data_IF_481325717366
#
_entry.id   IF_481325717366
#
_cell.length_a   1.000
_cell.length_b   1.000
_cell.length_c   1.000
_cell.angle_alpha   90.00
_cell.angle_beta   90.00
_cell.angle_gamma   90.00
#
_symmetry.space_group_name_H-M   'P 1'
#
loop_
_entity.id
_entity.type
_entity.pdbx_description
1 polymer ?
#
# COMPACT_ATOMS: atom_id res chain seq x y z
N UNK A 1 -3.10 -11.57 15.94
CA UNK A 1 -3.75 -12.59 15.71
C UNK A 1 -2.44 -13.67 16.08
N UNK A 2 -1.90 -13.70 17.40
CA UNK A 2 -0.82 -14.67 17.82
C UNK A 2 -1.16 -16.28 17.52
N UNK A 3 -0.23 -17.07 16.82
CA UNK A 3 0.35 -18.20 17.31
C UNK A 3 1.57 -19.08 16.55
N UNK A 4 2.37 -18.97 17.28
CA UNK A 4 3.67 -20.26 17.29
C UNK A 4 4.70 -20.37 16.15
N UNK A 5 5.31 -19.85 16.36
CA UNK A 5 6.84 -20.24 15.52
C UNK A 5 7.11 -21.19 16.40
N UNK A 6 7.74 -23.06 15.66
CA UNK A 6 8.29 -23.87 16.15
C UNK A 6 9.38 -24.14 15.50
N UNK A 7 10.65 -23.73 16.38
CA UNK A 7 12.01 -23.82 16.08
C UNK A 7 12.50 -24.99 16.89
N UNK A 8 12.52 -26.05 15.90
CA UNK A 8 13.08 -27.45 16.75
C UNK A 8 14.58 -27.54 16.05
N UNK A 9 15.48 -27.00 17.25
CA UNK A 9 17.04 -27.40 16.99
C UNK A 9 17.05 -28.73 17.69
N UNK A 10 17.56 -29.98 17.28
CA UNK A 10 17.84 -31.20 17.45
C UNK A 10 19.46 -31.23 17.02
N UNK A 11 20.08 -31.12 17.95
CA UNK A 11 21.99 -31.34 18.25
C UNK A 11 21.54 -33.06 19.02
N UNK A 12 22.61 -33.66 18.29
CA UNK A 12 23.15 -35.40 19.06
C UNK A 12 22.37 -36.24 17.84
N UNK A 13 23.31 -37.29 17.91
CA UNK A 13 24.23 -37.62 18.53
C UNK A 13 25.22 -38.72 16.95
N UNK A 14 26.46 -38.90 16.78
CA UNK A 14 27.08 -39.70 16.16
C UNK A 14 27.77 -40.41 17.16
N UNK A 15 27.45 -41.89 16.50
CA UNK A 15 27.77 -43.36 16.94
C UNK A 15 29.19 -43.78 16.22
N UNK A 16 29.80 -44.49 16.51
CA UNK A 16 31.11 -45.17 15.86
C UNK A 16 31.14 -46.45 15.12
N UNK A 17 32.08 -46.36 14.40
CA UNK A 17 32.72 -47.19 12.86
C UNK A 17 32.99 -48.81 14.43
N UNK A 18 31.99 -49.71 13.51
CA UNK A 18 31.92 -50.88 13.85
C UNK A 18 31.85 -52.31 12.70
N UNK A 19 33.31 -52.44 12.52
CA UNK A 19 33.75 -53.29 10.74
C UNK A 19 33.20 -54.98 11.22
N UNK A 20 32.00 -55.46 11.17
CA UNK A 20 31.97 -56.58 10.94
C UNK A 20 31.30 -57.09 9.51
N UNK A 21 32.35 -57.93 8.72
CA UNK A 21 32.23 -58.47 7.85
C UNK A 21 31.58 -60.04 7.76
N UNK A 22 30.30 -59.96 7.24
CA UNK A 22 29.57 -61.13 7.03
C UNK A 22 28.74 -60.93 5.62
N UNK A 23 29.25 -61.85 4.85
CA UNK A 23 28.72 -62.24 3.92
C UNK A 23 27.81 -63.60 3.97
N UNK A 24 26.74 -63.54 3.07
CA UNK A 24 25.36 -63.92 3.26
C UNK A 24 24.80 -63.40 1.67
N UNK A 25 24.25 -64.08 1.35
CA UNK A 25 23.68 -64.54 -0.25
C UNK A 25 22.80 -63.52 -0.87
N UNK A 26 22.70 -63.22 -1.97
CA UNK A 26 21.54 -62.13 -2.81
C UNK A 26 20.26 -62.82 -3.37
N UNK A 27 19.26 -62.82 -2.01
CA UNK A 27 17.76 -63.29 -2.54
C UNK A 27 17.07 -61.82 -2.22
N UNK A 28 16.99 -61.04 -1.07
CA UNK A 28 16.03 -60.36 -0.47
C UNK A 28 16.02 -59.03 -0.95
N UNK A 29 16.31 -58.32 -2.36
CA UNK A 29 16.55 -57.29 -3.06
C UNK A 29 15.06 -56.95 -3.79
N UNK A 30 14.64 -57.71 -3.54
CA UNK A 30 12.68 -57.78 -4.63
C UNK A 30 12.05 -56.99 -4.04
N UNK A 31 12.00 -57.18 -2.85
CA UNK A 31 9.80 -56.57 -2.07
C UNK A 31 11.13 -55.24 -1.78
N UNK A 32 12.43 -54.74 -1.30
CA UNK A 32 12.44 -53.81 -0.62
C UNK A 32 12.16 -52.24 -1.90
N UNK A 33 12.72 -53.31 -3.20
CA UNK A 33 12.51 -52.36 -4.00
C UNK A 33 10.61 -52.08 -4.68
N UNK A 34 9.93 -53.08 -4.89
CA UNK A 34 8.38 -52.33 -4.83
C UNK A 34 7.31 -51.74 -3.58
N UNK A 35 8.18 -51.37 -2.39
CA UNK A 35 8.15 -50.77 -1.50
C UNK A 35 8.37 -49.33 -1.48
N UNK A 36 9.64 -48.84 -2.37
CA UNK A 36 10.86 -47.69 -2.36
C UNK A 36 10.02 -47.61 -3.78
N UNK A 37 8.97 -47.95 -4.64
CA UNK A 37 8.06 -47.40 -5.53
C UNK A 37 6.94 -47.24 -5.46
N UNK A 38 6.15 -48.15 -4.50
CA UNK A 38 4.78 -47.60 -3.67
C UNK A 38 4.92 -46.16 -2.81
N UNK A 39 6.14 -46.33 -1.99
CA UNK A 39 6.55 -44.84 -1.33
C UNK A 39 6.54 -43.36 -2.58
N UNK A 40 7.46 -44.11 -3.30
CA UNK A 40 7.65 -42.72 -4.16
C UNK A 40 5.86 -42.22 -5.19
N UNK A 41 5.43 -43.30 -5.29
CA UNK A 41 4.34 -43.30 -5.77
C UNK A 41 2.83 -42.09 -4.92
N UNK A 42 3.22 -42.47 -3.68
CA UNK A 42 2.46 -42.15 -2.85
C UNK A 42 3.01 -40.36 -2.54
N UNK A 43 4.15 -40.41 -2.21
CA UNK A 43 4.96 -39.24 -1.94
C UNK A 43 4.25 -38.45 -3.28
N UNK A 44 4.75 -38.69 -4.62
CA UNK A 44 3.91 -37.74 -5.76
C UNK A 44 2.81 -37.27 -5.66
N UNK A 45 1.81 -38.31 -5.44
CA UNK A 45 0.18 -38.14 -5.36
C UNK A 45 -0.02 -36.90 -3.85
N UNK A 46 0.89 -37.20 -3.22
CA UNK A 46 0.66 -36.40 -1.96
C UNK A 46 0.69 -34.76 -1.87
N UNK A 47 2.49 -34.55 -3.38
CA UNK A 47 2.90 -33.32 -3.51
C UNK A 47 1.48 -32.80 -4.34
N UNK A 48 0.98 -33.76 -5.57
CA UNK A 48 0.04 -33.49 -6.50
C UNK A 48 -1.34 -32.37 -5.69
N UNK A 49 -1.67 -33.11 -4.62
CA UNK A 49 -2.99 -33.22 -4.10
C UNK A 49 -2.89 -31.71 -2.93
N UNK A 50 -1.37 -31.41 -2.26
CA UNK A 50 -1.37 -30.17 -1.59
C UNK A 50 -1.00 -29.23 -2.41
N UNK A 51 -0.45 -29.20 -3.57
CA UNK A 51 -0.23 -27.77 -4.76
C UNK A 51 -1.71 -28.18 -5.24
N UNK A 52 -2.73 -28.59 -5.80
CA UNK A 52 -4.26 -28.56 -5.65
C UNK A 52 -4.48 -27.68 -4.61
N UNK A 53 -4.81 -28.31 -3.54
CA UNK A 53 -5.59 -27.72 -2.12
C UNK A 53 -4.85 -26.14 -2.37
N UNK A 54 -3.33 -25.84 -2.17
CA UNK A 54 -3.53 -24.90 -1.97
C UNK A 54 -3.34 -23.46 -3.19
N UNK A 55 -3.51 -24.51 -4.39
CA UNK A 55 -3.91 -23.53 -5.77
C UNK A 55 -5.57 -23.06 -5.50
N UNK A 56 -6.37 -23.80 -4.93
CA UNK A 56 -7.71 -23.66 -4.44
C UNK A 56 -7.44 -22.36 -3.73
N UNK A 57 -7.22 -22.78 -2.38
CA UNK A 57 -7.30 -22.18 -1.24
C UNK A 57 -7.18 -20.22 -1.74
N UNK A 58 -5.69 -20.29 -2.12
CA UNK A 58 -5.25 -19.16 -3.14
C UNK A 58 -5.92 -18.38 -4.21
N UNK A 59 -6.78 -19.20 -4.89
CA UNK A 59 -7.97 -18.66 -5.78
C UNK A 59 -8.88 -18.17 -4.63
N UNK A 60 -9.67 -19.02 -3.96
CA UNK A 60 -10.34 -18.38 -3.20
C UNK A 60 -10.34 -17.17 -2.42
N UNK A 61 -9.22 -17.06 -1.87
CA UNK A 61 -8.60 -15.74 -1.24
C UNK A 61 -8.60 -14.57 -1.95
N UNK A 62 -7.81 -14.84 -3.30
CA UNK A 62 -8.01 -13.80 -4.37
C UNK A 62 -9.64 -13.42 -4.79
N UNK A 63 -10.30 -14.35 -4.71
CA UNK A 63 -11.93 -13.98 -5.15
C UNK A 63 -12.30 -13.15 -3.98
N UNK A 64 -11.92 -13.16 -2.59
CA UNK A 64 -12.00 -13.10 -1.39
C UNK A 64 -11.66 -11.46 -1.34
N UNK A 65 -10.46 -11.23 -1.75
CA UNK A 65 -10.02 -9.87 -1.86
C UNK A 65 -10.45 -8.96 -3.11
N UNK A 66 -10.85 -9.40 -4.37
CA UNK A 66 -11.62 -8.67 -5.44
C UNK A 66 -12.73 -8.58 -4.58
N UNK A 67 -13.55 -9.17 -4.38
CA UNK A 67 -14.72 -8.88 -3.71
C UNK A 67 -15.08 -7.73 -2.39
N UNK A 68 -14.04 -7.73 -1.40
CA UNK A 68 -13.34 -6.46 -0.71
C UNK A 68 -13.36 -5.32 -1.41
N UNK A 69 -12.36 -5.72 -2.33
CA UNK A 69 -11.87 -4.42 -3.26
C UNK A 69 -13.25 -3.28 -3.91
N UNK A 70 -13.89 -4.47 -4.16
CA UNK A 70 -15.25 -3.44 -5.37
C UNK A 70 -16.27 -3.21 -4.33
N UNK A 71 -16.84 -3.78 -3.12
CA UNK A 71 -17.26 -3.17 -1.68
C UNK A 71 -16.36 -1.58 -1.35
N UNK A 72 -15.60 -1.70 -1.15
CA UNK A 72 -14.40 -0.44 -0.90
C UNK A 72 -14.82 0.43 -2.12
N UNK A 73 -14.72 0.36 -3.21
CA UNK A 73 -14.73 1.31 -4.69
C UNK A 73 -16.20 1.73 -4.36
N UNK A 74 -16.96 0.77 -4.52
CA UNK A 74 -18.50 1.43 -4.31
C UNK A 74 -18.73 2.44 -2.95
N UNK A 75 -18.12 2.00 -1.94
CA UNK A 75 -18.43 2.85 -0.57
C UNK A 75 -17.89 3.93 -1.02
N UNK A 76 -16.37 4.18 -1.82
CA UNK A 76 -15.47 5.05 -2.37
C UNK A 76 -16.89 6.64 -2.80
N UNK A 77 -16.91 5.27 -3.75
CA UNK A 77 -18.24 6.75 -4.84
C UNK A 77 -19.60 6.67 -3.94
N UNK A 78 -20.29 6.48 -2.82
CA UNK A 78 -20.99 6.67 -2.46
C UNK A 78 -20.44 8.16 -1.29
N UNK A 79 -19.34 8.03 -0.78
CA UNK A 79 -19.01 9.16 -0.15
C UNK A 79 -19.05 10.02 -0.91
N UNK A 80 -18.53 10.37 -2.19
CA UNK A 80 -18.67 11.33 -2.29
C UNK A 80 -20.02 12.11 -3.44
N UNK A 81 -20.67 11.10 -4.06
CA UNK A 81 -22.16 11.48 -4.04
C UNK A 81 -23.25 12.42 -3.53
N UNK A 82 -23.18 12.41 -2.30
CA UNK A 82 -23.38 13.43 -1.44
C UNK A 82 -22.94 14.78 -1.53
N UNK A 83 -21.90 15.49 -1.96
CA UNK A 83 -20.60 16.12 -1.67
C UNK A 83 -21.87 17.58 -2.45
N UNK A 84 -21.59 18.89 -2.18
CA UNK A 84 -21.63 19.71 -3.37
C UNK A 84 -20.52 20.02 -4.05
N UNK A 85 -19.12 19.94 -3.64
CA UNK A 85 -18.17 20.02 -4.18
C UNK A 85 -17.97 19.82 -5.28
N UNK A 86 -17.78 20.23 -6.48
CA UNK A 86 -17.82 19.59 -8.16
C UNK A 86 -16.00 18.97 -8.00
N UNK A 87 -15.22 19.43 -7.49
CA UNK A 87 -13.85 19.16 -7.70
C UNK A 87 -13.70 18.09 -6.49
N UNK A 88 -14.06 17.83 -5.69
CA UNK A 88 -14.25 16.60 -4.50
C UNK A 88 -14.71 15.24 -5.74
N UNK A 89 -15.98 15.63 -6.06
CA UNK A 89 -16.48 15.25 -7.08
C UNK A 89 -15.62 14.20 -8.18
N UNK A 90 -15.38 14.99 -8.90
CA UNK A 90 -14.55 14.92 -10.12
C UNK A 90 -13.28 14.14 -9.55
N UNK A 91 -12.60 14.44 -8.80
CA UNK A 91 -11.31 13.81 -8.46
C UNK A 91 -11.56 12.84 -7.69
N UNK A 92 -12.67 12.46 -6.61
CA UNK A 92 -13.79 11.28 -6.44
C UNK A 92 -13.07 10.11 -7.08
N UNK A 93 -14.16 10.52 -8.53
CA UNK A 93 -13.85 9.23 -9.50
C UNK A 93 -13.14 8.51 -10.27
N UNK A 94 -11.95 9.99 -10.69
CA UNK A 94 -10.58 9.96 -10.92
C UNK A 94 -9.67 8.60 -9.70
N UNK A 95 -10.36 9.10 -8.83
CA UNK A 95 -9.72 7.85 -8.05
C UNK A 95 -10.31 6.59 -7.69
N UNK A 96 -11.59 6.32 -7.75
CA UNK A 96 -11.90 5.20 -7.84
C UNK A 96 -11.20 4.30 -9.32
N UNK A 97 -11.42 5.10 -10.69
CA UNK A 97 -10.78 4.31 -11.86
C UNK A 97 -9.73 4.17 -11.36
N UNK A 98 -8.89 4.92 -11.16
CA UNK A 98 -7.51 4.83 -10.97
C UNK A 98 -6.85 3.62 -10.05
N UNK A 99 -7.47 3.57 -9.06
CA UNK A 99 -7.38 2.47 -7.49
C UNK A 99 -8.13 0.83 -8.56
N UNK A 100 -8.89 0.81 -8.68
CA UNK A 100 -9.52 0.13 -9.48
C UNK A 100 -8.62 -0.81 -10.35
N UNK A 101 -8.03 0.60 -11.51
CA UNK A 101 -6.82 0.15 -12.59
C UNK A 101 -5.52 -0.69 -12.00
N UNK A 102 -5.38 0.17 -10.97
CA UNK A 102 -3.98 -0.27 -10.47
C UNK A 102 -4.35 -1.88 -9.26
N UNK A 103 -5.52 -2.36 -9.41
CA UNK A 103 -6.24 -3.41 -7.75
C UNK A 103 -5.81 -4.35 -8.90
N UNK A 104 -6.67 -4.02 -10.69
CA UNK A 104 -6.60 -5.34 -11.07
C UNK A 104 -5.07 -5.43 -11.88
N UNK A 105 -4.01 -4.68 -12.06
CA UNK A 105 -3.11 -4.83 -12.50
C UNK A 105 -1.92 -5.33 -11.40
N UNK A 106 -2.17 -5.66 -9.59
CA UNK A 106 -1.78 -5.85 -8.86
C UNK A 106 -2.26 -7.20 -8.50
N UNK A 107 -3.29 -8.04 -9.22
CA UNK A 107 -4.06 -9.08 -8.94
C UNK A 107 -3.23 -10.10 -8.14
N UNK A 108 -1.59 -10.35 -9.53
CA UNK A 108 -0.83 -11.98 -9.03
C UNK A 108 -0.22 -11.09 -7.47
N UNK A 109 -0.05 -10.19 -7.16
CA UNK A 109 0.68 -9.71 -6.11
C UNK A 109 -0.01 -9.49 -4.74
N UNK A 110 -0.57 -10.24 -4.05
CA UNK A 110 -1.52 -10.28 -2.92
C UNK A 110 -1.28 -8.83 -1.95
N UNK A 111 0.48 -9.08 -1.31
CA UNK A 111 0.53 -8.43 -0.29
C UNK A 111 0.45 -6.84 -1.24
N UNK A 112 0.79 -6.42 -2.15
CA UNK A 112 0.68 -5.03 -2.42
C UNK A 112 -1.08 -4.82 -2.85
N UNK A 113 -1.85 -6.22 -3.00
CA UNK A 113 -3.46 -5.73 -2.86
C UNK A 113 -3.93 -5.73 -1.82
N UNK A 114 -3.52 -6.00 -0.68
CA UNK A 114 -4.00 -5.77 0.50
C UNK A 114 -3.59 -4.63 1.62
N UNK A 115 -1.87 -3.60 0.40
CA UNK A 115 -2.04 -2.76 0.92
C UNK A 115 -2.92 -1.58 0.05
N UNK A 116 -2.63 -1.97 -0.85
CA UNK A 116 -4.00 -0.97 -1.88
C UNK A 116 -5.46 -0.82 -0.75
N UNK A 117 -5.82 -2.09 -0.52
CA UNK A 117 -6.91 -1.93 0.05
C UNK A 117 -7.10 -1.63 1.75
N UNK A 118 -5.83 -1.57 2.88
CA UNK A 118 -5.79 -0.71 3.47
C UNK A 118 -5.86 0.40 3.48
N UNK A 119 -5.01 1.30 2.58
CA UNK A 119 -5.04 2.55 2.06
C UNK A 119 -6.26 3.16 1.96
N UNK A 120 -7.53 2.37 0.88
CA UNK A 120 -8.62 2.94 0.97
C UNK A 120 -9.24 2.65 2.11
N UNK A 121 -9.28 1.37 2.83
CA UNK A 121 -9.67 1.49 4.10
C UNK A 121 -9.64 2.24 4.95
N UNK A 122 -8.61 2.95 4.89
CA UNK A 122 -8.10 4.23 6.06
C UNK A 122 -8.47 5.47 4.95
N UNK A 123 -8.89 5.87 4.11
CA UNK A 123 -9.35 6.97 3.18
C UNK A 123 -10.92 7.08 3.85
N UNK A 124 -11.91 5.62 3.56
CA UNK A 124 -13.02 5.96 3.86
C UNK A 124 -13.44 6.07 5.57
N UNK A 125 -12.50 5.37 6.11
CA UNK A 125 -12.08 5.74 7.80
C UNK A 125 -12.19 6.98 8.20
N UNK A 126 -11.75 8.18 7.15
CA UNK A 126 -11.56 9.45 7.73
C UNK A 126 -10.03 9.70 8.36
N UNK A 127 -9.03 8.29 7.92
CA UNK A 127 -7.51 8.57 8.04
C UNK A 127 -6.97 9.17 7.01
N UNK A 128 -7.25 10.19 6.97
CA UNK A 128 -6.65 10.51 5.75
C UNK A 128 -4.35 10.74 5.44
N UNK A 129 -4.17 10.84 6.86
CA UNK A 129 -3.13 11.40 6.78
C UNK A 129 -2.34 9.48 6.48
N UNK A 130 -2.92 8.72 7.04
CA UNK A 130 -2.42 7.22 6.73
C UNK A 130 -2.60 6.31 5.64
N UNK A 131 -4.26 6.47 4.76
CA UNK A 131 -4.02 6.74 3.53
C UNK A 131 -3.19 7.22 2.48
N UNK A 132 -2.89 8.37 2.75
CA UNK A 132 -1.43 8.67 2.09
C UNK A 132 -0.64 7.94 1.93
N UNK A 133 -0.04 8.15 3.30
CA UNK A 133 1.47 6.94 3.90
C UNK A 133 1.37 5.96 3.29
N UNK A 134 -0.18 5.01 3.41
CA UNK A 134 0.40 3.30 3.21
C UNK A 134 0.55 3.51 1.60
N UNK A 135 -0.70 4.62 0.63
CA UNK A 135 -0.21 4.78 -0.73
C UNK A 135 0.51 5.20 -1.27
N UNK A 136 1.23 5.54 -0.55
CA UNK A 136 2.62 6.68 -0.70
C UNK A 136 4.08 5.25 -1.28
N UNK A 137 3.77 4.55 0.10
CA UNK A 137 4.58 3.16 0.20
C UNK A 137 4.16 1.83 -0.55
N UNK A 138 3.13 2.06 -1.19
CA UNK A 138 2.87 0.87 -2.22
C UNK A 138 3.62 1.52 -3.36
N UNK A 139 3.73 3.28 -3.89
CA UNK A 139 3.96 3.97 -5.23
C UNK A 139 5.72 3.76 -5.16
N UNK A 140 6.04 3.62 -3.93
CA UNK A 140 7.70 3.27 -3.81
C UNK A 140 7.89 2.00 -3.85
N UNK A 141 6.71 0.85 -3.27
CA UNK A 141 7.18 -0.55 -3.73
C UNK A 141 8.24 -1.14 -5.09
N UNK A 142 8.30 -2.39 -5.38
CA UNK A 142 8.87 -3.13 -6.33
C UNK A 142 7.75 -3.73 -7.16
N UNK A 143 7.71 -2.38 -7.87
CA UNK A 143 6.47 -2.70 -8.68
C UNK A 143 7.20 -2.71 -10.18
N UNK A 144 6.70 -3.45 -11.31
CA UNK A 144 6.95 -3.19 -12.90
C UNK A 144 6.46 -1.73 -13.25
N UNK A 145 6.91 -1.37 -14.27
CA UNK A 145 7.15 -0.04 -14.71
C UNK A 145 5.64 0.22 -14.68
N UNK A 146 5.27 -0.48 -15.71
CA UNK A 146 3.29 0.05 -15.74
C UNK A 146 2.51 0.21 -14.77
N UNK A 147 2.66 -1.00 -13.51
CA UNK A 147 2.16 -1.27 -12.24
C UNK A 147 3.05 0.58 -11.33
N UNK A 148 4.24 0.94 -11.24
CA UNK A 148 5.03 1.82 -10.91
C UNK A 148 4.04 3.16 -11.42
N UNK A 149 3.52 3.33 -13.05
CA UNK A 149 2.92 4.18 -13.19
C UNK A 149 1.60 4.53 -12.73
N UNK A 150 0.47 3.39 -12.83
CA UNK A 150 -0.51 3.51 -12.43
C UNK A 150 -0.54 3.24 -10.64
N UNK A 151 0.41 2.93 -9.90
CA UNK A 151 0.33 3.27 -8.41
C UNK A 151 0.61 4.74 -8.15
N UNK A 152 1.72 5.20 -8.79
CA UNK A 152 1.96 6.76 -8.86
C UNK A 152 0.37 7.66 -9.53
N UNK A 153 -0.01 7.23 -10.28
CA UNK A 153 -1.05 8.19 -10.80
C UNK A 153 -2.34 8.11 -9.19
N UNK A 154 -2.71 6.67 -8.69
CA UNK A 154 -3.73 6.53 -7.77
C UNK A 154 -3.23 7.54 -6.56
N UNK A 155 -1.68 7.38 -5.94
CA UNK A 155 -1.11 8.17 -5.29
C UNK A 155 -1.55 9.68 -5.42
N UNK A 156 -1.70 10.52 -6.56
CA UNK A 156 -1.41 12.08 -6.94
C UNK A 156 -3.27 11.48 -6.55
N UNK A 157 -4.10 10.97 -7.01
CA UNK A 157 -5.66 11.21 -7.37
C UNK A 157 -5.60 11.21 -5.66
N UNK A 158 -5.06 10.52 -5.02
CA UNK A 158 -5.81 9.73 -3.62
C UNK A 158 -5.05 11.03 -2.87
N UNK A 159 -3.76 11.34 -2.90
CA UNK A 159 -3.23 12.97 -2.57
C UNK A 159 -3.90 14.29 -2.30
N UNK A 160 -4.46 14.17 -3.87
CA UNK A 160 -5.37 15.11 -4.35
C UNK A 160 -7.16 15.39 -3.89
N UNK A 161 -7.55 14.19 -3.51
CA UNK A 161 -9.05 13.73 -3.02
C UNK A 161 -8.59 14.22 -1.28
N UNK A 162 -8.03 14.17 -0.95
CA UNK A 162 -7.98 14.08 0.40
C UNK A 162 -7.45 15.91 0.99
N UNK A 163 -6.32 16.04 0.02
CA UNK A 163 -6.38 17.85 0.04
C UNK A 163 -7.60 18.27 -0.16
N UNK A 164 -8.53 17.94 -1.16
CA UNK A 164 -9.33 18.91 -0.89
C UNK A 164 -10.50 18.57 0.10
N UNK A 165 -10.48 17.76 0.25
CA UNK A 165 -11.85 16.74 1.61
C UNK A 165 -11.17 17.93 2.82
N UNK A 166 -9.52 18.42 3.10
CA UNK A 166 -9.23 18.58 4.44
C UNK A 166 -9.45 20.10 4.27
N UNK A 167 -8.88 20.99 2.78
CA UNK A 167 -8.28 22.20 2.82
C UNK A 167 -9.71 22.95 1.83
N UNK A 168 -10.62 22.00 1.65
CA UNK A 168 -11.68 23.24 0.84
C UNK A 168 -12.37 24.32 1.76
N UNK A 169 -12.34 24.31 3.11
CA UNK A 169 -13.41 25.09 3.85
C UNK A 169 -12.36 25.89 4.36
N UNK A 170 -11.07 26.36 3.99
CA UNK A 170 -10.16 27.10 4.19
C UNK A 170 -10.89 28.58 3.59
N UNK A 171 -11.30 29.61 4.95
CA UNK A 171 -11.80 30.79 4.62
C UNK A 171 -10.25 31.76 3.59
N UNK A 172 -10.64 32.10 2.18
CA UNK A 172 -9.86 32.93 1.83
C UNK A 172 -9.25 32.17 0.56
N UNK A 173 -8.84 31.27 0.71
CA UNK A 173 -7.81 29.66 0.17
C UNK A 173 -8.30 29.50 -0.72
N UNK A 174 -9.71 29.43 -1.40
CA UNK A 174 -10.52 28.69 -2.65
C UNK A 174 -9.67 28.72 -3.37
N UNK A 175 -9.32 29.85 -4.33
CA UNK A 175 -8.38 29.45 -5.42
C UNK A 175 -7.19 29.07 -5.20
N UNK A 176 -6.75 28.82 -4.04
CA UNK A 176 -5.28 28.23 -3.70
C UNK A 176 -5.28 26.98 -3.84
N UNK A 177 -6.25 26.55 -2.74
CA UNK A 177 -6.35 25.47 -2.67
C UNK A 177 -7.24 24.29 -3.91
N UNK A 178 -7.95 25.14 -4.51
CA UNK A 178 -8.20 24.37 -5.63
C UNK A 178 -6.81 24.18 -7.07
N UNK A 179 -5.99 25.52 -6.50
CA UNK A 179 -4.83 25.17 -7.95
C UNK A 179 -3.46 24.16 -7.11
N UNK A 180 -3.73 24.04 -5.85
CA UNK A 180 -3.07 22.90 -5.02
C UNK A 180 -3.21 21.65 -5.56
N UNK A 181 -4.58 21.30 -5.65
CA UNK A 181 -5.40 20.01 -5.67
C UNK A 181 -5.01 19.57 -7.08
N UNK A 182 -5.44 20.53 -8.34
CA UNK A 182 -5.09 20.36 -9.62
C UNK A 182 -3.53 20.10 -9.99
N UNK A 183 -2.51 20.81 -9.26
CA UNK A 183 -1.09 20.16 -9.36
C UNK A 183 -0.92 19.06 -8.79
N UNK A 184 -1.46 18.86 -7.64
CA UNK A 184 -1.32 17.39 -7.30
C UNK A 184 -1.82 16.20 -7.47
N UNK A 185 -2.99 16.06 -7.89
CA UNK A 185 -3.99 15.54 -9.12
C UNK A 185 -3.40 15.08 -10.95
N UNK A 186 -2.69 16.07 -10.99
CA UNK A 186 -1.42 15.74 -12.20
C UNK A 186 -0.50 15.42 -11.77
N UNK A 187 -0.01 15.03 -10.67
CA UNK A 187 1.20 14.59 -10.40
C UNK A 187 2.27 15.89 -9.82
N UNK A 188 1.84 17.62 -10.81
CA UNK A 188 2.71 18.22 -10.81
C UNK A 188 3.29 19.26 -9.81
N UNK A 189 3.83 18.31 -8.44
CA UNK A 189 4.58 19.02 -7.35
C UNK A 189 5.08 20.34 -7.40
N UNK A 190 6.33 20.41 -8.40
CA UNK A 190 6.69 21.96 -8.55
C UNK A 190 5.44 23.05 -9.01
N UNK A 191 4.42 23.06 -9.53
CA UNK A 191 3.45 23.58 -9.65
C UNK A 191 2.45 23.76 -8.19
N UNK A 192 2.64 22.99 -7.80
CA UNK A 192 2.02 23.07 -6.22
C UNK A 192 1.93 23.62 -5.53
N UNK A 193 4.08 23.76 -4.91
CA UNK A 193 4.95 24.82 -4.45
C UNK A 193 3.87 26.25 -3.98
N UNK A 194 3.78 26.74 -5.34
CA UNK A 194 3.38 28.18 -4.65
C UNK A 194 2.42 28.16 -4.00
N UNK A 195 0.68 27.74 -4.14
CA UNK A 195 -0.48 27.67 -3.62
C UNK A 195 -0.02 26.86 -2.26
N UNK A 196 0.51 26.10 -2.03
CA UNK A 196 0.72 25.32 -0.52
C UNK A 196 1.84 26.35 0.36
N UNK A 197 2.72 26.74 -0.67
CA UNK A 197 3.25 28.39 0.69
C UNK A 197 2.81 29.01 1.43
N UNK A 198 1.10 29.31 0.34
CA UNK A 198 0.63 30.80 0.50
C UNK A 198 -0.88 29.45 1.92
N UNK A 199 -1.16 28.52 1.18
CA UNK A 199 -1.85 27.36 2.02
C UNK A 199 -1.27 27.66 3.74
N UNK A 200 0.05 27.33 3.37
CA UNK A 200 0.57 27.22 4.52
C UNK A 200 1.20 28.20 5.29
N UNK A 201 1.35 29.30 5.08
CA UNK A 201 1.85 30.68 5.46
C UNK A 201 0.87 31.43 6.05
N UNK A 202 -0.16 31.97 5.07
CA UNK A 202 -1.68 32.57 5.55
C UNK A 202 -2.78 31.91 6.05
N UNK A 203 -3.30 30.55 5.66
CA UNK A 203 -4.45 29.99 6.55
C UNK A 203 -4.18 29.38 8.12
N UNK A 204 -5.68 29.39 9.00
CA UNK A 204 -4.94 28.61 9.85
C UNK A 204 -5.68 27.32 9.91
N UNK A 205 -4.32 26.28 10.12
CA UNK A 205 -4.18 24.91 9.87
C UNK A 205 -4.52 24.33 11.07
N UNK A 206 -4.86 23.09 11.13
CA UNK A 206 -5.23 22.45 12.48
C UNK A 206 -4.07 21.22 12.84
N UNK A 207 -3.37 20.80 13.12
CA UNK A 207 -2.28 20.12 13.63
C UNK A 207 -2.24 18.98 12.40
N UNK A 208 -3.73 18.44 12.46
CA UNK A 208 -3.79 17.33 11.56
C UNK A 208 -3.44 17.41 9.96
N UNK A 209 -3.93 18.88 9.84
CA UNK A 209 -3.67 19.14 8.33
C UNK A 209 -2.08 19.87 7.83
N UNK A 210 -1.96 20.20 9.03
CA UNK A 210 -0.12 20.55 8.84
C UNK A 210 1.04 19.07 8.65
N UNK A 211 0.15 18.14 9.36
CA UNK A 211 0.58 16.52 9.45
C UNK A 211 0.46 16.35 7.73
N UNK A 212 -0.73 16.08 7.78
CA UNK A 212 -1.16 15.81 6.05
C UNK A 212 -0.57 16.65 5.26
N UNK A 213 -0.10 17.60 4.84
CA UNK A 213 0.83 18.33 4.32
C UNK A 213 2.53 18.03 4.31
N UNK A 214 2.50 17.78 5.36
CA UNK A 214 3.62 16.76 5.71
C UNK A 214 4.22 15.59 4.99
N UNK A 215 3.26 15.07 5.08
CA UNK A 215 2.95 13.36 4.48
C UNK A 215 3.05 13.10 2.97
N UNK A 216 1.68 14.47 2.68
CA UNK A 216 2.00 14.27 1.27
C UNK A 216 3.04 14.76 0.55
N UNK A 217 4.07 15.88 1.00
CA UNK A 217 5.13 16.58 0.10
C UNK A 217 5.94 16.76 0.76
N UNK A 218 6.31 15.46 2.16
CA UNK A 218 7.83 15.75 2.04
C UNK A 218 8.83 15.17 1.35
N UNK A 219 8.33 13.93 0.60
CA UNK A 219 9.12 13.42 -0.67
C UNK A 219 8.90 14.15 -1.75
N UNK A 220 8.76 15.30 -1.82
CA UNK A 220 8.90 16.16 -3.41
C UNK A 220 9.95 17.51 -3.29
N UNK A 221 10.19 17.47 -1.48
CA UNK A 221 11.26 18.82 -1.45
C UNK A 221 12.40 18.11 -0.98
N UNK A 222 13.37 18.80 -1.87
CA UNK A 222 14.76 18.60 -1.62
C UNK A 222 15.56 18.20 -0.35
N UNK A 223 15.00 19.03 0.93
CA UNK A 223 15.32 19.30 2.03
C UNK A 223 14.02 19.13 3.45
N UNK A 224 13.38 18.31 2.65
CA UNK A 224 11.66 18.14 3.55
C UNK A 224 10.97 19.44 3.39
N UNK A 225 9.72 19.47 2.58
CA UNK A 225 8.58 20.75 2.96
C UNK A 225 8.83 20.75 4.66
N UNK A 226 8.80 20.37 5.67
CA UNK A 226 9.11 20.28 7.00
C UNK A 226 9.63 21.48 7.05
N UNK A 227 11.15 21.36 6.81
CA UNK A 227 12.15 22.29 7.28
C UNK A 227 11.84 23.48 5.86
N UNK A 228 10.92 23.71 4.47
CA UNK A 228 10.60 24.83 4.03
C UNK A 228 10.26 25.89 4.74
N UNK A 229 8.73 24.77 5.47
CA UNK A 229 7.81 25.18 5.58
C UNK A 229 7.98 26.20 7.16
N UNK A 230 8.96 25.42 7.97
CA UNK A 230 8.97 25.99 8.85
C UNK A 230 10.32 27.35 9.10
N UNK A 231 11.15 27.44 7.99
CA UNK A 231 11.34 28.90 7.59
C UNK A 231 10.69 29.61 7.11
N UNK A 232 9.72 29.19 6.27
CA UNK A 232 8.60 30.15 6.04
C UNK A 232 7.80 30.48 7.30
N UNK A 233 7.26 29.61 8.23
CA UNK A 233 6.43 30.40 9.19
C UNK A 233 7.65 31.53 9.75
N UNK A 234 8.80 31.00 10.35
CA UNK A 234 9.85 32.09 10.63
C UNK A 234 9.84 33.47 9.86
N UNK A 235 9.99 33.03 9.25
CA UNK A 235 9.91 34.78 7.83
C UNK A 235 8.56 35.49 8.38
N UNK A 236 7.13 34.57 8.58
CA UNK A 236 5.90 35.64 8.71
C UNK A 236 5.97 36.01 9.79
N UNK A 237 6.64 35.38 10.83
CA UNK A 237 6.39 35.66 12.28
C UNK A 237 7.61 36.97 12.58
N UNK A 238 8.85 36.64 12.43
CA UNK A 238 9.55 37.43 12.30
C UNK A 238 8.57 39.46 11.09
N UNK A 239 8.04 39.07 10.07
CA UNK A 239 7.61 39.96 9.32
C UNK A 239 6.51 40.68 10.22
N UNK A 240 5.39 39.89 10.72
CA UNK A 240 4.10 40.15 11.91
C UNK A 240 5.08 41.28 13.05
N UNK A 241 5.92 40.55 13.40
CA UNK A 241 6.85 41.63 14.55
C UNK A 241 7.05 42.84 14.31
N UNK A 242 7.62 42.88 12.63
CA UNK A 242 7.81 44.54 12.25
C UNK A 242 6.64 45.59 12.19
N UNK A 243 5.44 44.72 11.58
CA UNK A 243 4.18 45.38 11.39
C UNK A 243 3.33 45.87 12.53
N UNK A 244 4.18 45.86 13.42
CA UNK A 244 3.03 45.95 14.57
C UNK A 244 3.76 47.06 15.52
#
# INVERSE_FOLDING_TARGET
>A
MVVCGVLLTGCGDKPADSTSSTSAAPTQNQEAGEIQEAVSKAASAAVEEVKKQSATAVAEAQQQARAAYDDLSRKLVESTKGQTDKLLQDVGADLEKRTKQLSESLKENQTLTQQLQGAVQALLGGQDTEAVSEMGELAGAKLTPDQTTLAKDAYNAMAAFVTQRNFSTLEGMDSDVARLVNSVWKGNYSEALPPLQKIYGQATLTPAQKELLSTTFDQYAPTGWKDAASSLQKGVDALKKFGN
#
